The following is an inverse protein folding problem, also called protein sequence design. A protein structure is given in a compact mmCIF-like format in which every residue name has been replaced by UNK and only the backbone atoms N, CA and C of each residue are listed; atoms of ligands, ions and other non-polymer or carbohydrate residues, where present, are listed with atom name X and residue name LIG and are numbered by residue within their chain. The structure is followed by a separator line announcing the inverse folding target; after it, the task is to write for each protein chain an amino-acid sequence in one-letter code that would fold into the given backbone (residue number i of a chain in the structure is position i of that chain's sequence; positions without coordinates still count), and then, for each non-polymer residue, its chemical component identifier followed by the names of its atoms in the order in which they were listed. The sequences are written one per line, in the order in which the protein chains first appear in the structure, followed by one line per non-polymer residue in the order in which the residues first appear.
data_IF_481583535483
#
_entry.id   IF_481583535483
#
_cell.length_a   1.000
_cell.length_b   1.000
_cell.length_c   1.000
_cell.angle_alpha   90.00
_cell.angle_beta   90.00
_cell.angle_gamma   90.00
#
_symmetry.space_group_name_H-M   'P 1'
#
loop_
_entity.id
_entity.type
_entity.pdbx_description
1 polymer ?
#
# COMPACT_ATOMS: atom_id res chain seq x y z
N UNK A 1 64.96 11.61 18.42
CA UNK A 1 63.48 11.39 18.60
C UNK A 1 62.02 11.51 17.44
N UNK A 2 61.96 9.98 17.05
CA UNK A 2 61.01 9.82 16.21
C UNK A 2 60.05 9.23 16.53
N UNK A 3 58.93 10.41 16.04
CA UNK A 3 57.43 9.95 16.17
C UNK A 3 56.95 9.19 15.14
N UNK A 4 57.03 7.80 15.25
CA UNK A 4 56.09 7.18 14.96
C UNK A 4 54.25 7.21 14.67
N UNK A 5 54.28 7.57 13.30
CA UNK A 5 52.27 7.88 13.57
C UNK A 5 51.82 6.77 13.06
N UNK A 6 51.38 6.16 14.33
CA UNK A 6 50.59 4.45 14.17
C UNK A 6 49.10 5.46 12.45
N UNK A 7 49.08 4.80 11.34
CA UNK A 7 48.00 4.64 10.71
C UNK A 7 47.00 4.51 11.62
N UNK A 8 45.64 4.92 12.19
CA UNK A 8 45.02 4.95 12.36
C UNK A 8 43.68 4.30 11.79
N UNK A 9 43.61 3.22 10.96
CA UNK A 9 42.90 2.29 9.70
C UNK A 9 41.59 2.56 10.68
N UNK A 10 40.89 3.47 11.15
CA UNK A 10 39.33 3.60 10.96
C UNK A 10 38.98 2.84 9.70
N UNK A 11 39.07 1.67 10.46
CA UNK A 11 37.65 0.72 10.07
C UNK A 11 36.25 1.45 10.40
N UNK A 12 35.76 2.14 9.23
CA UNK A 12 34.29 2.38 9.28
C UNK A 12 33.71 1.31 9.50
N UNK A 13 33.06 0.95 10.27
CA UNK A 13 31.81 -0.30 10.27
C UNK A 13 30.72 0.70 9.65
N UNK A 14 30.64 -0.49 8.63
CA UNK A 14 29.89 0.29 7.42
C UNK A 14 28.65 -0.29 8.12
N UNK A 15 28.22 0.54 9.01
CA UNK A 15 26.84 0.58 9.39
C UNK A 15 25.43 0.07 8.25
N UNK A 16 24.93 -1.43 8.65
CA UNK A 16 24.46 -2.17 7.62
C UNK A 16 23.04 -1.41 8.15
N UNK A 17 22.33 -0.73 6.90
CA UNK A 17 21.39 -0.71 6.78
C UNK A 17 20.30 -1.28 7.43
N UNK A 18 19.40 -1.03 8.45
CA UNK A 18 18.56 -2.20 8.98
C UNK A 18 17.60 -2.51 7.70
N UNK A 19 17.09 -3.99 7.75
CA UNK A 19 16.02 -4.89 6.47
C UNK A 19 15.26 -4.49 6.72
N UNK A 20 14.52 -4.39 7.54
CA UNK A 20 12.74 -3.83 7.79
C UNK A 20 11.77 -3.83 7.32
N UNK A 21 12.65 -2.02 6.37
CA UNK A 21 11.73 -1.66 5.68
C UNK A 21 11.40 -2.46 4.33
N UNK A 22 12.71 -3.12 4.16
CA UNK A 22 12.26 -4.26 2.72
C UNK A 22 11.84 -5.41 3.19
N UNK A 23 11.46 -5.93 4.37
CA UNK A 23 11.12 -7.26 4.57
C UNK A 23 9.64 -6.06 4.78
N UNK A 24 9.16 -5.41 5.25
CA UNK A 24 8.29 -5.24 4.92
C UNK A 24 7.16 -4.17 3.98
N UNK A 25 8.17 -4.13 2.79
CA UNK A 25 7.68 -3.62 1.35
C UNK A 25 7.56 -5.12 0.67
N UNK A 26 8.43 -6.10 0.47
CA UNK A 26 8.52 -7.11 0.08
C UNK A 26 6.64 -8.11 0.82
N UNK A 27 7.01 -8.34 2.02
CA UNK A 27 5.88 -8.43 3.06
C UNK A 27 4.32 -8.21 2.04
N UNK A 28 4.48 -6.26 2.36
CA UNK A 28 3.51 -6.07 1.56
C UNK A 28 2.98 -6.99 0.36
N UNK A 29 3.88 -6.73 -0.38
CA UNK A 29 3.77 -7.19 -2.10
C UNK A 29 3.40 -9.05 -1.99
N UNK A 30 3.75 -9.62 -1.03
CA UNK A 30 3.35 -10.97 -0.64
C UNK A 30 1.85 -10.77 -0.22
N UNK A 31 1.72 -9.79 0.80
CA UNK A 31 0.04 -10.13 1.15
C UNK A 31 -0.97 -9.39 0.16
N UNK A 32 -0.55 -9.21 -0.74
CA UNK A 32 -1.26 -8.31 -1.93
C UNK A 32 -1.83 -9.79 -2.89
N UNK A 33 -0.37 -10.22 -2.94
CA UNK A 33 -0.72 -11.31 -4.03
C UNK A 33 -1.28 -11.94 -3.63
N UNK A 34 -1.14 -12.77 -2.19
CA UNK A 34 -1.56 -13.31 -1.65
C UNK A 34 -3.16 -13.32 -1.64
N UNK A 35 -3.48 -12.17 -1.69
CA UNK A 35 -5.09 -11.81 -1.63
C UNK A 35 -5.50 -12.12 -2.81
N UNK A 36 -5.17 -11.52 -3.45
CA UNK A 36 -5.59 -11.66 -5.52
C UNK A 36 -5.27 -13.08 -5.42
N UNK A 37 -4.83 -14.13 -5.55
CA UNK A 37 -4.32 -15.23 -5.64
C UNK A 37 -5.82 -16.00 -5.34
N UNK A 38 -6.20 -15.93 -3.60
CA UNK A 38 -6.99 -16.96 -2.76
C UNK A 38 -8.29 -15.97 -3.65
N UNK A 39 -8.30 -14.81 -3.78
CA UNK A 39 -9.82 -14.20 -4.10
C UNK A 39 -10.41 -14.80 -4.90
N UNK A 40 -9.60 -15.03 -6.54
CA UNK A 40 -9.60 -15.38 -7.13
C UNK A 40 -11.27 -15.13 -8.30
N UNK A 41 -11.53 -13.92 -7.80
CA UNK A 41 -12.93 -13.23 -8.88
C UNK A 41 -13.72 -13.45 -8.92
N UNK A 42 -14.44 -13.92 -7.84
CA UNK A 42 -15.94 -14.66 -7.81
C UNK A 42 -16.78 -13.83 -8.00
N UNK A 43 -16.36 -12.24 -8.74
CA UNK A 43 -17.88 -11.75 -8.44
C UNK A 43 -17.35 -11.43 -10.28
N UNK A 44 -17.00 -11.56 -11.08
CA UNK A 44 -16.75 -11.20 -12.71
C UNK A 44 -17.57 -11.91 -13.45
N UNK A 45 -18.05 -13.24 -12.86
CA UNK A 45 -19.03 -14.40 -13.64
C UNK A 45 -20.37 -13.62 -13.42
N UNK A 46 -20.62 -12.63 -12.43
CA UNK A 46 -22.23 -12.46 -12.04
C UNK A 46 -22.90 -11.37 -12.74
N UNK A 47 -23.99 -11.42 -13.53
CA UNK A 47 -24.55 -10.27 -13.96
C UNK A 47 -25.57 -9.42 -13.41
N UNK A 48 -26.01 -10.54 -12.04
CA UNK A 48 -26.97 -9.52 -11.07
C UNK A 48 -26.27 -9.88 -9.33
N UNK A 49 -26.77 -9.04 -8.71
CA UNK A 49 -26.75 -9.13 -6.99
C UNK A 49 -26.89 -10.18 -6.56
N UNK A 50 -27.78 -11.23 -7.02
CA UNK A 50 -28.40 -12.50 -6.14
C UNK A 50 -27.01 -13.43 -6.93
N UNK A 51 -27.07 -13.96 -8.30
CA UNK A 51 -25.89 -14.29 -8.30
C UNK A 51 -24.56 -14.15 -7.95
N UNK A 52 -23.63 -13.08 -7.77
CA UNK A 52 -22.59 -12.64 -7.02
C UNK A 52 -22.94 -13.09 -5.52
N UNK A 53 -24.30 -12.99 -4.80
CA UNK A 53 -24.67 -13.43 -3.37
C UNK A 53 -24.36 -14.63 -3.42
N UNK A 54 -24.55 -15.53 -4.27
CA UNK A 54 -24.43 -16.92 -4.10
C UNK A 54 -23.32 -17.68 -4.33
N UNK A 55 -22.40 -15.93 -5.11
CA UNK A 55 -20.84 -16.70 -5.38
C UNK A 55 -20.09 -16.47 -4.40
N UNK A 56 -20.28 -15.63 -3.08
CA UNK A 56 -19.66 -15.51 -2.63
C UNK A 56 -19.33 -16.58 -0.87
N UNK A 57 -20.52 -17.02 -0.59
CA UNK A 57 -19.84 -18.01 0.50
C UNK A 57 -19.08 -18.50 0.64
N UNK A 58 -19.09 -19.43 -0.55
CA UNK A 58 -17.71 -20.47 -1.22
C UNK A 58 -16.15 -20.17 -2.07
N UNK A 59 -16.06 -18.15 -1.75
CA UNK A 59 -14.65 -17.62 -1.75
C UNK A 59 -14.24 -17.89 -0.78
N UNK A 60 -12.85 -17.43 -0.72
CA UNK A 60 -11.89 -16.59 0.24
C UNK A 60 -12.10 -15.58 0.62
N UNK A 61 -13.21 -14.85 0.35
CA UNK A 61 -13.02 -13.28 0.89
C UNK A 61 -12.74 -12.83 2.43
N UNK A 62 -12.91 -13.90 3.02
CA UNK A 62 -12.45 -13.51 4.44
C UNK A 62 -11.02 -13.55 4.77
N UNK A 63 -9.98 -14.50 3.84
CA UNK A 63 -8.91 -14.55 3.82
C UNK A 63 -8.08 -13.64 2.99
N UNK A 64 -8.30 -13.12 1.83
CA UNK A 64 -8.32 -12.23 1.25
C UNK A 64 -8.39 -11.12 1.80
N UNK A 65 -9.57 -10.22 2.25
CA UNK A 65 -9.21 -9.84 3.43
C UNK A 65 -8.20 -9.32 4.66
N UNK A 66 -8.10 -10.47 5.51
CA UNK A 66 -7.17 -10.63 6.28
C UNK A 66 -5.48 -10.50 5.93
N UNK A 67 -5.31 -10.62 4.47
CA UNK A 67 -4.42 -10.18 3.81
C UNK A 67 -3.99 -8.71 3.71
N UNK A 68 -5.25 -8.41 3.33
CA UNK A 68 -5.27 -6.78 2.59
C UNK A 68 -5.13 -6.32 3.81
N UNK A 69 -5.48 -6.65 4.69
CA UNK A 69 -5.02 -6.02 6.31
C UNK A 69 -3.67 -6.03 6.69
N UNK A 70 -2.96 -7.22 6.31
CA UNK A 70 -1.47 -7.05 6.57
C UNK A 70 -1.02 -6.55 5.28
N UNK A 71 -1.53 -6.41 4.62
CA UNK A 71 -0.43 -5.59 3.22
C UNK A 71 -0.63 -4.34 3.48
N UNK A 72 -2.16 -3.71 4.30
CA UNK A 72 -2.09 -2.11 5.00
C UNK A 72 -1.09 -2.13 6.03
N UNK A 73 -0.73 -2.55 7.53
CA UNK A 73 -0.30 -2.60 8.15
C UNK A 73 1.57 -2.41 7.42
N UNK A 74 1.53 -3.40 6.51
CA UNK A 74 3.09 -3.21 6.46
C UNK A 74 3.25 -2.11 5.33
N UNK A 75 2.43 -1.78 4.43
CA UNK A 75 2.69 -0.37 3.88
C UNK A 75 2.70 0.76 4.30
N UNK A 76 2.05 0.76 5.67
CA UNK A 76 2.15 2.26 6.64
C UNK A 76 3.66 1.66 7.06
N UNK A 77 3.78 0.83 7.39
CA UNK A 77 5.08 1.39 8.15
C UNK A 77 6.04 1.64 7.22
N UNK A 78 6.11 1.09 5.89
CA UNK A 78 7.05 1.57 4.77
C UNK A 78 6.44 3.20 4.27
N UNK A 79 5.47 3.56 4.95
CA UNK A 79 5.19 5.04 4.46
C UNK A 79 6.06 5.80 5.61
N UNK A 80 6.10 5.57 7.08
CA UNK A 80 6.46 5.87 8.05
C UNK A 80 8.03 6.00 8.56
N UNK A 81 8.04 4.93 7.61
CA UNK A 81 10.17 4.70 7.48
C UNK A 81 10.19 5.84 6.51
N UNK A 82 9.68 5.69 5.18
CA UNK A 82 9.95 7.20 4.41
C UNK A 82 9.74 7.90 4.47
N UNK A 83 8.89 8.75 5.35
CA UNK A 83 8.37 9.85 6.04
C UNK A 83 9.75 10.34 6.63
N UNK A 84 10.15 9.13 7.88
CA UNK A 84 11.18 9.84 8.36
C UNK A 84 12.50 9.83 7.88
N UNK A 85 12.88 9.18 6.61
CA UNK A 85 13.83 9.29 5.87
C UNK A 85 14.32 10.49 5.60
N UNK A 86 12.69 10.75 4.76
CA UNK A 86 12.98 12.15 3.86
C UNK A 86 13.10 13.57 5.00
N UNK A 87 12.38 13.30 6.06
CA UNK A 87 12.41 14.30 7.47
C UNK A 87 13.68 14.45 7.77
N UNK A 88 14.62 13.66 7.73
CA UNK A 88 16.33 13.84 8.32
C UNK A 88 16.78 14.53 7.69
N UNK A 89 16.72 14.64 6.21
CA UNK A 89 17.47 15.62 5.56
C UNK A 89 16.90 16.65 4.84
N UNK A 90 15.60 17.55 5.55
CA UNK A 90 15.06 18.57 5.62
C UNK A 90 13.71 18.86 5.60
N UNK A 91 13.12 18.94 6.90
CA UNK A 91 12.05 18.91 7.55
C UNK A 91 10.86 19.84 6.44
N UNK A 92 10.02 19.74 6.09
CA UNK A 92 9.08 19.54 4.50
C UNK A 92 7.70 19.66 5.12
N UNK A 93 6.85 20.35 4.75
CA UNK A 93 5.48 19.80 5.47
C UNK A 93 4.76 18.90 4.23
N UNK A 94 5.38 18.70 3.34
CA UNK A 94 5.43 17.67 2.26
C UNK A 94 5.60 16.14 2.80
N UNK A 95 7.22 16.04 3.52
CA UNK A 95 7.25 14.80 4.46
C UNK A 95 6.42 14.39 5.36
N UNK A 96 5.66 15.60 6.00
CA UNK A 96 4.97 15.69 7.16
C UNK A 96 3.81 14.99 6.81
N UNK A 97 3.64 15.05 5.98
CA UNK A 97 2.01 14.74 5.10
C UNK A 97 1.77 13.51 4.38
N UNK A 98 3.26 12.40 4.81
CA UNK A 98 3.50 11.19 3.88
C UNK A 98 2.70 10.39 4.53
N UNK A 99 2.55 9.97 6.32
CA UNK A 99 2.44 8.68 7.26
C UNK A 99 0.81 9.09 6.86
N UNK A 100 0.73 10.29 7.03
CA UNK A 100 -1.08 10.84 6.59
C UNK A 100 -1.96 10.15 5.27
N UNK A 101 -1.55 11.12 4.40
CA UNK A 101 -1.33 10.13 3.05
C UNK A 101 -1.93 8.89 2.53
N UNK A 102 -0.53 8.29 2.65
CA UNK A 102 -0.27 7.04 2.66
C UNK A 102 -1.33 6.18 3.13
N UNK A 103 -1.50 6.21 4.71
CA UNK A 103 -1.82 5.87 5.21
C UNK A 103 -3.93 5.80 5.16
N UNK A 104 -4.05 7.01 4.67
CA UNK A 104 -5.56 7.29 3.94
C UNK A 104 -5.63 6.13 3.17
N UNK A 105 -4.73 6.49 2.13
CA UNK A 105 -4.84 5.82 0.59
C UNK A 105 -4.86 4.30 0.66
N UNK A 106 -3.83 3.51 2.06
CA UNK A 106 -3.55 2.12 2.10
C UNK A 106 -5.18 1.81 2.67
N UNK A 107 -5.70 2.46 3.64
CA UNK A 107 -6.82 2.09 4.59
C UNK A 107 -8.43 1.80 3.52
N UNK A 108 -8.48 3.41 3.15
CA UNK A 108 -8.98 3.48 1.67
C UNK A 108 -9.45 2.23 0.50
N UNK A 109 -8.16 1.90 0.27
CA UNK A 109 -7.48 0.57 -0.43
C UNK A 109 -8.38 -0.71 0.61
N UNK A 110 -7.81 -0.95 1.32
CA UNK A 110 -8.42 -1.81 2.42
C UNK A 110 -9.70 -2.06 2.43
N UNK A 111 -10.24 -0.92 2.29
CA UNK A 111 -12.11 -0.53 2.90
C UNK A 111 -12.90 -1.18 1.68
N UNK A 112 -12.33 -1.12 0.31
CA UNK A 112 -12.49 -0.83 -1.04
C UNK A 112 -12.60 -2.75 -1.48
N UNK A 113 -11.66 -3.15 -1.14
CA UNK A 113 -11.47 -4.49 -1.40
C UNK A 113 -11.49 -5.51 -0.62
N UNK A 114 -11.91 -4.72 1.15
CA UNK A 114 -12.43 -5.83 2.13
C UNK A 114 -14.41 -5.87 2.13
N UNK A 115 -14.32 -5.13 1.18
CA UNK A 115 -15.84 -5.04 1.60
C UNK A 115 -17.00 -6.42 1.07
N UNK A 116 -16.40 -6.91 0.23
CA UNK A 116 -17.00 -8.26 0.05
C UNK A 116 -17.09 -9.19 1.09
N UNK A 117 -15.62 -9.31 1.66
CA UNK A 117 -15.63 -9.96 3.07
C UNK A 117 -16.62 -9.58 4.31
N UNK A 118 -16.70 -8.43 4.40
CA UNK A 118 -17.62 -7.41 5.51
C UNK A 118 -19.01 -7.74 4.87
N UNK A 119 -19.47 -8.36 4.05
CA UNK A 119 -20.82 -8.82 3.35
C UNK A 119 -21.31 -10.66 4.00
N UNK A 120 -19.71 -11.06 3.59
CA UNK A 120 -20.18 -12.34 3.58
C UNK A 120 -20.39 -12.34 5.59
N UNK A 121 -19.32 -11.65 6.42
CA UNK A 121 -19.50 -11.47 7.66
C UNK A 121 -20.69 -11.69 8.40
N UNK A 122 -21.00 -10.09 7.73
CA UNK A 122 -22.41 -9.73 8.41
C UNK A 122 -23.50 -10.61 7.81
N UNK A 123 -23.56 -10.93 6.92
CA UNK A 123 -25.10 -12.01 6.43
C UNK A 123 -24.64 -13.08 6.99
N UNK A 124 -23.22 -13.90 7.48
CA UNK A 124 -23.40 -15.22 8.21
C UNK A 124 -23.25 -15.01 10.05
N UNK A 125 -22.55 -14.15 10.04
CA UNK A 125 -22.44 -13.90 12.03
C UNK A 125 -23.19 -13.34 12.97
N UNK A 126 -23.46 -12.21 11.87
CA UNK A 126 -24.66 -11.56 12.30
C UNK A 126 -26.15 -11.80 12.16
N UNK A 127 -26.82 -11.71 11.12
CA UNK A 127 -27.71 -12.23 10.83
C UNK A 127 -28.04 -13.82 10.73
N UNK A 128 -27.50 -14.10 10.26
CA UNK A 128 -27.64 -15.72 10.10
C UNK A 128 -28.67 -16.09 8.88
N UNK A 129 -28.26 -15.26 8.15
CA UNK A 129 -29.34 -14.97 6.94
C UNK A 129 -28.59 -15.69 5.78
N UNK A 130 -27.22 -16.09 5.65
CA UNK A 130 -26.44 -16.13 4.35
C UNK A 130 -26.00 -14.71 3.61
N UNK A 131 -25.02 -14.80 2.74
CA UNK A 131 -25.13 -13.19 1.75
C UNK A 131 -26.16 -12.96 1.36
N UNK A 132 -26.26 -11.79 1.39
CA UNK A 132 -27.70 -11.20 0.67
C UNK A 132 -27.47 -10.36 -0.80
N UNK A 133 -28.14 -10.76 -1.18
CA UNK A 133 -28.04 -9.30 -2.82
C UNK A 133 -28.12 -8.32 -2.32
N UNK A 134 -28.64 -7.33 -1.60
CA UNK A 134 -28.55 -6.38 -0.83
C UNK A 134 -26.96 -5.91 -0.20
N UNK A 135 -26.92 -6.96 0.95
CA UNK A 135 -25.61 -7.04 1.08
C UNK A 135 -24.08 -6.88 0.19
N UNK A 136 -24.41 -7.71 -0.88
CA UNK A 136 -23.47 -7.26 -2.07
C UNK A 136 -23.69 -6.35 -2.85
N UNK A 137 -24.56 -5.35 -2.98
CA UNK A 137 -24.99 -4.43 -3.75
C UNK A 137 -24.71 -3.13 -2.68
N UNK A 138 -24.58 -2.92 -1.09
CA UNK A 138 -23.96 -2.14 -0.58
C UNK A 138 -22.53 -1.99 -1.03
N UNK A 139 -21.78 -3.67 -0.37
CA UNK A 139 -20.55 -3.56 -0.55
C UNK A 139 -19.69 -3.09 -2.19
N UNK A 140 -20.33 -3.20 -3.14
CA UNK A 140 -19.97 -2.68 -4.48
C UNK A 140 -20.19 -1.90 -4.53
N UNK A 141 -21.29 -0.67 -3.96
CA UNK A 141 -20.92 0.66 -3.82
C UNK A 141 -20.15 1.26 -3.08
N UNK A 142 -19.62 0.43 -1.59
CA UNK A 142 -18.79 1.25 -1.00
C UNK A 142 -17.21 0.46 -1.64
N UNK A 143 -17.27 -0.02 -2.72
CA UNK A 143 -15.84 -0.36 -3.64
C UNK A 143 -15.59 0.61 -4.39
N UNK A 144 -16.98 1.20 -5.08
CA UNK A 144 -16.95 2.19 -6.00
C UNK A 144 -17.16 3.83 -5.64
N UNK A 145 -17.22 3.79 -4.27
CA UNK A 145 -17.13 5.05 -3.75
C UNK A 145 -15.46 5.04 -3.27
N UNK A 146 -15.13 3.87 -2.40
CA UNK A 146 -13.74 4.05 -1.57
C UNK A 146 -12.50 3.67 -2.81
N UNK A 147 -12.52 3.11 -4.04
CA UNK A 147 -11.23 3.27 -4.84
C UNK A 147 -11.50 4.25 -5.62
N UNK A 148 -12.40 4.64 -6.35
CA UNK A 148 -11.71 6.26 -6.48
C UNK A 148 -11.61 7.50 -5.41
N UNK A 149 -11.70 7.24 -4.40
CA UNK A 149 -11.41 8.15 -2.91
C UNK A 149 -9.43 8.01 -2.79
N UNK A 150 -9.59 6.34 -3.01
CA UNK A 150 -8.47 5.76 -2.54
C UNK A 150 -7.23 6.36 -3.73
N UNK A 151 -7.51 6.60 -4.63
CA UNK A 151 -6.61 6.64 -6.02
C UNK A 151 -6.31 8.35 -5.76
N UNK A 152 -7.41 9.10 -5.66
CA UNK A 152 -7.01 10.69 -4.70
C UNK A 152 -5.89 10.76 -4.18
N UNK A 153 -6.46 10.25 -3.11
CA UNK A 153 -5.29 10.31 -1.66
C UNK A 153 -4.10 9.75 -2.16
N UNK A 154 -4.07 8.20 -2.87
CA UNK A 154 -2.48 8.18 -3.45
C UNK A 154 -1.98 8.88 -4.40
N UNK A 155 -2.58 9.56 -5.25
CA UNK A 155 -2.34 10.80 -5.89
C UNK A 155 -1.29 11.40 -5.22
N UNK A 156 -2.30 12.39 -4.49
CA UNK A 156 -1.70 13.31 -3.30
C UNK A 156 -0.68 12.70 -2.87
N UNK A 157 -0.98 12.02 -1.87
CA UNK A 157 0.18 10.78 -1.35
C UNK A 157 1.99 10.68 -2.57
N UNK A 158 1.86 10.69 -3.22
CA UNK A 158 2.93 10.29 -4.55
C UNK A 158 3.44 11.42 -4.60
N UNK A 159 2.36 12.63 -4.90
CA UNK A 159 3.19 13.74 -5.20
C UNK A 159 3.50 14.53 -4.10
N UNK A 160 3.44 14.22 -2.72
CA UNK A 160 4.27 14.53 -1.56
C UNK A 160 5.32 13.93 -1.35
N UNK A 161 5.67 12.38 -1.81
CA UNK A 161 6.70 11.85 -2.33
C UNK A 161 7.68 12.63 -3.14
N UNK A 162 6.86 13.13 -3.95
CA UNK A 162 8.13 13.29 -5.19
C UNK A 162 8.38 14.96 -5.06
N UNK A 163 7.30 15.78 -4.28
CA UNK A 163 8.09 16.91 -3.55
C UNK A 163 9.11 16.53 -2.32
N UNK A 164 9.33 15.51 -1.64
CA UNK A 164 9.67 15.68 -0.29
C UNK A 164 11.12 15.40 -0.49
N UNK A 165 10.99 13.98 -1.45
CA UNK A 165 11.91 13.53 -2.47
C UNK A 165 12.86 14.63 -3.14
N UNK A 166 12.26 15.09 -3.72
CA UNK A 166 13.35 16.92 -4.36
C UNK A 166 13.53 17.56 -3.36
N UNK A 167 13.28 18.28 -2.45
CA UNK A 167 13.48 19.02 -1.18
C UNK A 167 14.55 18.17 -0.18
N UNK A 168 14.89 16.77 -0.43
CA UNK A 168 15.42 16.31 0.62
C UNK A 168 16.81 15.79 -0.81
N UNK A 169 16.80 16.32 -1.69
CA UNK A 169 18.17 16.00 -2.94
C UNK A 169 17.94 14.37 -3.03
N UNK A 170 17.34 13.87 -2.72
CA UNK A 170 17.54 12.30 -2.23
C UNK A 170 17.44 11.04 -3.13
N UNK A 171 16.63 10.91 -4.30
CA UNK A 171 16.83 10.45 -5.38
C UNK A 171 15.78 10.09 -6.71
N UNK A 172 16.23 10.88 -8.04
CA UNK A 172 15.81 11.00 -9.43
C UNK A 172 15.03 9.83 -9.14
N UNK A 173 15.26 8.69 -9.41
CA UNK A 173 14.23 7.10 -9.40
C UNK A 173 12.50 7.98 -8.38
N UNK A 174 13.53 7.35 -7.40
CA UNK A 174 11.97 7.87 -6.54
C UNK A 174 11.26 9.00 -7.08
N UNK A 175 11.50 9.68 -6.99
CA UNK A 175 10.87 11.31 -7.40
C UNK A 175 10.14 10.73 -8.84
N UNK A 176 10.86 10.28 -9.95
CA UNK A 176 10.49 10.03 -10.96
C UNK A 176 8.90 9.19 -11.13
N UNK A 177 9.55 8.08 -10.89
CA UNK A 177 8.36 6.71 -10.35
C UNK A 177 7.32 7.19 -9.93
N UNK A 178 7.48 8.09 -9.01
CA UNK A 178 5.99 8.71 -7.63
C UNK A 178 5.60 9.76 -9.10
N UNK A 179 6.35 10.29 -9.27
CA UNK A 179 5.20 11.25 -9.82
C UNK A 179 4.63 10.80 -10.83
N UNK A 180 4.83 9.22 -11.75
CA UNK A 180 4.11 8.95 -12.72
C UNK A 180 3.51 7.61 -12.49
N UNK A 181 3.71 7.40 -11.15
CA UNK A 181 2.04 6.64 -10.61
C UNK A 181 1.30 8.05 -9.87
N UNK A 182 1.53 8.84 -9.83
CA UNK A 182 0.62 10.05 -9.38
C UNK A 182 -0.06 10.45 -10.65
N UNK A 183 0.60 10.26 -11.31
CA UNK A 183 -0.52 10.63 -12.56
C UNK A 183 -1.38 9.78 -13.13
N UNK A 184 -0.73 8.44 -12.91
CA UNK A 184 -1.35 7.60 -13.94
C UNK A 184 -2.37 7.19 -12.81
N UNK A 185 -2.97 7.50 -10.86
CA UNK A 185 -3.93 7.28 -10.86
C UNK A 185 -5.20 8.52 -10.68
N UNK A 186 -4.42 9.67 -11.34
CA UNK A 186 -5.49 10.79 -11.95
C UNK A 186 -6.12 10.44 -13.29
N UNK A 187 -5.86 9.53 -14.08
CA UNK A 187 -6.16 9.24 -15.02
C UNK A 187 -7.30 7.95 -15.42
N UNK A 188 -8.74 8.31 -15.58
CA UNK A 188 -9.53 6.81 -15.84
C UNK A 188 -9.19 6.71 -17.02
N UNK A 189 -9.45 5.54 -17.40
CA UNK A 189 -9.00 4.20 -17.03
C UNK A 189 -7.72 3.81 -15.97
N UNK A 190 -7.17 4.01 -16.32
CA UNK A 190 -5.42 3.74 -16.07
C UNK A 190 -5.38 3.91 -14.54
N UNK A 191 -6.28 4.61 -13.51
CA UNK A 191 -6.23 4.49 -12.07
C UNK A 191 -6.29 3.29 -11.41
N UNK A 192 -7.19 2.22 -12.12
CA UNK A 192 -7.15 1.00 -11.51
C UNK A 192 -6.47 0.10 -11.94
N UNK A 193 -5.44 0.22 -13.01
CA UNK A 193 -4.42 -0.39 -13.11
C UNK A 193 -3.26 -0.49 -11.77
N UNK A 194 -3.20 1.12 -11.90
CA UNK A 194 -1.97 1.50 -11.06
C UNK A 194 -2.05 1.53 -9.22
N UNK A 195 -3.17 1.35 -9.69
CA UNK A 195 -3.51 0.86 -7.51
C UNK A 195 -3.16 -0.40 -7.08
N UNK A 196 -3.33 -1.34 -8.59
CA UNK A 196 -2.91 -2.85 -8.35
C UNK A 196 -1.18 -2.84 -8.71
N UNK A 197 -0.32 -1.71 -8.94
CA UNK A 197 0.48 -1.76 -9.01
C UNK A 197 1.27 -0.95 -7.60
N UNK A 198 0.67 -0.04 -7.11
CA UNK A 198 1.37 0.20 -6.19
C UNK A 198 1.76 -0.77 -4.46
N UNK A 199 1.27 -2.06 -4.29
CA UNK A 199 2.75 -2.99 -3.95
C UNK A 199 3.90 -3.12 -4.33
N UNK A 200 4.23 -3.34 -5.74
CA UNK A 200 5.31 -2.92 -6.07
C UNK A 200 5.68 -1.87 -6.14
N UNK A 201 5.20 -0.60 -5.98
CA UNK A 201 6.16 0.58 -5.23
C UNK A 201 6.41 0.34 -3.85
N UNK A 202 5.87 0.08 -2.59
CA UNK A 202 6.05 -0.10 -1.59
C UNK A 202 7.13 -0.94 -1.69
N UNK A 203 7.10 -2.13 -2.05
CA UNK A 203 8.83 -3.22 -2.11
C UNK A 203 9.55 -2.36 -2.74
N UNK A 204 9.81 -1.82 -3.63
CA UNK A 204 10.07 -0.77 -4.30
C UNK A 204 11.27 0.08 -3.30
N UNK A 205 10.23 0.51 -2.87
CA UNK A 205 10.84 2.21 -1.61
C UNK A 205 11.27 1.03 -0.53
N UNK A 206 10.78 0.32 0.27
CA UNK A 206 11.74 -1.41 1.08
C UNK A 206 12.69 -1.00 0.62
N UNK A 207 13.23 -1.68 -0.14
CA UNK A 207 14.16 -1.86 -1.02
C UNK A 207 15.40 -0.76 -1.09
N UNK A 208 14.61 0.19 -1.44
CA UNK A 208 15.37 1.47 -1.72
C UNK A 208 15.95 1.86 -0.02
N UNK A 209 14.44 2.03 1.06
CA UNK A 209 15.04 2.78 2.32
C UNK A 209 16.50 1.55 3.16
N UNK A 210 16.56 -0.16 2.55
CA UNK A 210 17.38 -0.41 2.87
C UNK A 210 19.01 -0.23 2.71
N UNK A 211 18.91 -0.31 1.20
CA UNK A 211 20.18 0.21 0.84
C UNK A 211 20.45 1.57 1.09
N UNK A 212 19.75 2.50 1.64
CA UNK A 212 20.25 3.66 1.86
C UNK A 212 20.04 4.23 3.30
N UNK A 213 19.74 3.14 4.25
CA UNK A 213 20.17 3.25 5.76
C UNK A 213 21.61 2.82 6.05
#
# INVERSE_FOLDING_TARGET
MSTTTIDDTTHRSRRTGSPLPAIAGLGALGAFVGAAASFGDPLGAADTPAQAAAALPESAASLAAVLLGAYALLAIAVTGALAARLGRNGDTPAARLLPILGSWHVLLMTVAFAAPAAAVAVGTLIFDTGVTPTGVESALLLMNVAHPMAAWVGAGFLVAVALATRAAGASRVLLGVSAVFAVGLLLPPVGWAVTYLMPFWFAGVGIWLWRRN
#
